data_IF_033635386679
#
_entry.id   IF_033635386679
#
_cell.length_a   1.000
_cell.length_b   1.000
_cell.length_c   1.000
_cell.angle_alpha   90.00
_cell.angle_beta   90.00
_cell.angle_gamma   90.00
#
_symmetry.space_group_name_H-M   'P 1'
#
loop_
_entity.id
_entity.type
_entity.pdbx_description
1 polymer ?
#
# COMPACT_ATOMS: atom_id res chain seq x y z
N UNK A 1 -9.81 30.30 -1.52
CA UNK A 1 -9.15 29.79 0.09
C UNK A 1 -8.91 28.80 -0.15
N UNK A 2 -8.03 28.30 0.38
CA UNK A 2 -7.26 26.88 0.04
C UNK A 2 -8.11 26.19 1.72
N UNK A 3 -8.67 25.06 1.40
CA UNK A 3 -9.12 24.30 2.72
C UNK A 3 -7.81 23.75 3.57
N UNK A 4 -8.72 23.95 4.97
CA UNK A 4 -7.69 23.58 5.56
C UNK A 4 -7.80 21.51 5.80
N UNK A 5 -6.54 21.30 6.31
CA UNK A 5 -6.50 20.33 7.14
C UNK A 5 -7.29 19.90 8.00
N UNK A 6 -7.96 20.17 8.80
CA UNK A 6 -9.17 19.32 9.58
C UNK A 6 -10.39 18.98 8.33
N UNK A 7 -10.50 19.97 7.87
CA UNK A 7 -11.55 19.81 6.70
C UNK A 7 -11.42 18.26 6.00
N UNK A 8 -10.38 18.49 5.39
CA UNK A 8 -10.25 17.51 4.49
C UNK A 8 -9.97 16.46 5.42
N UNK A 9 -9.45 16.11 6.67
CA UNK A 9 -9.73 15.07 7.52
C UNK A 9 -11.17 14.72 7.39
N UNK A 10 -12.21 15.21 7.91
CA UNK A 10 -13.67 14.98 8.10
C UNK A 10 -13.89 14.80 6.81
N UNK A 11 -13.84 14.99 5.49
CA UNK A 11 -14.34 14.43 4.48
C UNK A 11 -13.57 12.76 4.09
N UNK A 12 -12.00 12.80 4.46
CA UNK A 12 -11.84 11.26 3.84
C UNK A 12 -12.50 10.32 5.35
N UNK A 13 -12.92 10.61 6.13
CA UNK A 13 -13.73 10.04 7.65
C UNK A 13 -15.21 9.77 7.09
N UNK A 14 -16.09 10.47 6.46
CA UNK A 14 -17.25 10.18 5.77
C UNK A 14 -17.08 9.25 4.39
N UNK A 15 -15.70 9.21 3.87
CA UNK A 15 -15.88 8.79 2.55
C UNK A 15 -15.71 7.03 2.97
N UNK A 16 -14.54 6.97 3.67
CA UNK A 16 -14.74 6.07 4.39
C UNK A 16 -15.40 4.96 5.18
N UNK A 17 -16.49 6.14 6.33
CA UNK A 17 -17.56 5.27 6.14
C UNK A 17 -18.54 4.74 5.60
N UNK A 18 -18.46 5.59 4.14
CA UNK A 18 -19.69 5.12 2.55
C UNK A 18 -18.99 3.90 2.06
N UNK A 19 -18.01 4.24 2.07
CA UNK A 19 -17.16 2.94 1.23
C UNK A 19 -16.95 1.20 1.92
N UNK A 20 -16.48 1.72 3.18
CA UNK A 20 -15.73 1.08 4.07
C UNK A 20 -13.99 0.61 3.93
N UNK A 21 -13.95 0.21 5.27
CA UNK A 21 -12.32 0.66 5.38
C UNK A 21 -11.62 -0.91 4.42
N UNK A 22 -12.69 -1.86 4.30
CA UNK A 22 -12.03 -2.98 3.44
C UNK A 22 -12.02 -2.95 1.79
N UNK A 23 -12.97 -2.06 1.39
CA UNK A 23 -12.97 -2.09 0.17
C UNK A 23 -11.71 -0.48 -0.33
N UNK A 24 -11.59 0.20 0.85
CA UNK A 24 -10.40 1.53 0.60
C UNK A 24 -9.00 0.40 0.84
N UNK A 25 -9.22 0.05 1.63
CA UNK A 25 -7.80 -1.27 2.08
C UNK A 25 -7.41 -1.76 0.47
N UNK A 26 -8.33 -2.51 0.15
CA UNK A 26 -8.19 -3.45 -1.54
C UNK A 26 -7.66 -2.58 -2.59
N UNK A 27 -8.62 -1.43 -2.67
CA UNK A 27 -8.10 -0.01 -3.26
C UNK A 27 -6.64 0.13 -3.57
N UNK A 28 -6.21 0.89 -1.73
CA UNK A 28 -5.06 1.55 -1.47
C UNK A 28 -4.00 0.45 -1.30
N UNK A 29 -4.31 -0.29 -1.50
CA UNK A 29 -2.78 -1.45 -1.77
C UNK A 29 -2.74 -1.64 -3.19
N UNK A 30 -3.31 -1.60 -3.97
CA UNK A 30 -2.94 -1.98 -5.36
C UNK A 30 -2.24 -0.50 -5.94
N UNK A 31 -3.35 0.41 -5.58
CA UNK A 31 -2.76 1.96 -6.18
C UNK A 31 -1.24 2.13 -5.11
N UNK A 32 -1.15 1.77 -3.99
CA UNK A 32 -0.27 2.16 -3.09
C UNK A 32 0.72 1.71 -3.51
N UNK A 33 0.94 0.51 -4.05
CA UNK A 33 2.34 -0.69 -4.78
C UNK A 33 2.44 0.13 -5.72
N UNK A 34 1.17 0.88 -6.59
CA UNK A 34 1.93 1.64 -8.07
C UNK A 34 2.47 2.92 -7.73
N UNK A 35 2.28 3.38 -6.98
CA UNK A 35 2.39 4.45 -6.42
C UNK A 35 4.37 4.76 -5.87
N UNK A 36 4.46 3.48 -5.29
CA UNK A 36 5.50 3.43 -4.19
C UNK A 36 6.35 2.47 -5.20
N UNK A 37 6.49 1.85 -6.54
CA UNK A 37 7.12 1.91 -7.75
C UNK A 37 7.49 3.51 -8.35
N UNK A 38 6.24 3.88 -8.46
CA UNK A 38 6.54 5.53 -9.22
C UNK A 38 7.51 6.31 -8.25
N UNK A 39 7.77 6.34 -6.85
CA UNK A 39 7.88 7.23 -5.93
C UNK A 39 9.42 6.57 -5.97
N UNK A 40 9.63 5.03 -6.02
CA UNK A 40 10.59 4.47 -5.83
C UNK A 40 11.93 4.74 -7.08
N UNK A 41 11.18 4.83 -8.38
CA UNK A 41 12.04 5.53 -9.28
C UNK A 41 12.30 6.39 -9.61
N UNK A 42 11.30 7.56 -9.32
CA UNK A 42 11.59 8.76 -9.53
C UNK A 42 12.78 9.50 -8.58
N UNK A 43 12.73 8.58 -7.14
CA UNK A 43 13.79 8.81 -5.99
C UNK A 43 15.49 8.02 -6.60
N UNK A 44 15.19 6.81 -7.16
CA UNK A 44 16.58 6.31 -7.85
C UNK A 44 16.74 7.30 -8.87
N UNK A 45 16.79 7.93 -10.13
CA UNK A 45 17.54 9.14 -10.44
C UNK A 45 17.67 10.16 -9.65
N UNK A 46 17.08 10.72 -8.89
CA UNK A 46 17.68 11.75 -7.63
C UNK A 46 18.58 10.93 -6.91
N UNK A 47 19.21 9.93 -6.28
CA UNK A 47 19.30 9.22 -5.18
C UNK A 47 20.39 8.18 -5.61
N UNK A 48 21.00 8.14 -6.71
CA UNK A 48 22.33 7.81 -7.04
C UNK A 48 23.48 8.14 -6.00
N UNK A 49 23.05 8.19 -4.97
CA UNK A 49 24.26 8.21 -3.24
C UNK A 49 23.50 7.97 -2.71
N UNK A 50 23.46 7.00 -1.58
CA UNK A 50 23.53 6.25 -0.67
C UNK A 50 22.41 5.41 -0.72
N UNK A 51 22.53 3.83 -0.62
CA UNK A 51 22.59 2.55 -1.04
C UNK A 51 21.39 2.30 0.35
N UNK A 52 20.86 1.15 -0.10
CA UNK A 52 19.72 0.35 0.57
C UNK A 52 19.13 0.22 1.64
N UNK A 53 17.77 0.25 1.08
CA UNK A 53 16.89 -0.48 1.81
C UNK A 53 15.72 -0.76 1.15
N UNK A 54 15.42 -2.09 0.83
CA UNK A 54 14.12 -2.39 0.66
C UNK A 54 13.72 -3.95 1.01
N UNK A 55 13.89 -4.16 2.26
CA UNK A 55 12.64 -4.95 3.00
C UNK A 55 11.64 -4.92 2.55
N UNK A 56 11.56 -6.09 1.47
CA UNK A 56 10.80 -7.27 1.86
C UNK A 56 9.12 -7.47 2.23
N UNK A 57 7.97 -7.00 1.10
CA UNK A 57 6.99 -7.78 1.81
C UNK A 57 6.31 -8.32 0.64
N UNK A 58 6.57 -10.16 1.10
CA UNK A 58 6.53 -10.90 0.77
C UNK A 58 4.71 -11.16 1.75
N UNK A 59 3.63 -11.28 0.91
CA UNK A 59 2.54 -11.40 1.15
C UNK A 59 1.69 -12.59 -0.05
N UNK A 60 2.08 -13.18 -0.39
CA UNK A 60 1.30 -14.37 -0.98
C UNK A 60 0.72 -15.37 0.13
N UNK A 61 -0.56 -14.88 0.35
CA UNK A 61 -1.33 -16.00 1.01
C UNK A 61 -1.31 -16.77 -0.23
N UNK A 62 -0.88 -18.41 0.39
CA UNK A 62 -0.75 -19.24 -0.57
C UNK A 62 0.13 -20.80 0.80
N UNK A 63 -1.27 -21.40 0.68
CA UNK A 63 -1.10 -22.70 0.77
C UNK A 63 -0.60 -23.50 2.26
N UNK A 64 -1.84 -23.22 3.02
CA UNK A 64 -2.30 -24.16 4.18
C UNK A 64 -3.74 -25.50 4.09
N UNK A 65 -3.44 -26.23 2.79
CA UNK A 65 -3.60 -27.26 3.05
C UNK A 65 -2.82 -28.05 2.81
N UNK A 66 -2.72 -28.66 4.12
CA UNK A 66 -2.79 -29.90 4.76
C UNK A 66 -2.71 -31.45 3.49
N UNK A 67 -1.79 -32.38 3.47
CA UNK A 67 -1.89 -33.88 4.10
C UNK A 67 -0.81 -34.71 3.51
N UNK A 68 0.19 -35.49 4.43
CA UNK A 68 0.57 -36.72 4.14
C UNK A 68 1.29 -37.21 3.20
N UNK A 69 2.47 -37.10 2.59
CA UNK A 69 3.58 -38.31 3.62
C UNK A 69 3.55 -39.92 2.79
N UNK A 70 4.27 -39.63 1.84
CA UNK A 70 5.08 -41.36 1.54
C UNK A 70 4.32 -42.25 0.83
N UNK A 71 4.51 -42.64 -0.15
CA UNK A 71 4.81 -43.85 -0.99
C UNK A 71 5.72 -43.68 -2.11
#
# INVERSE_FOLDING_TARGET
MMPSLPQLLILIAVVVLLFGTKKLRSLGSDLGESIKGFKKAMSDDDSKKDSDNSQKIENTDSSDINNNKKE
#
